data_IF_156855470824
#
_entry.id   IF_156855470824
#
_cell.length_a   1.000
_cell.length_b   1.000
_cell.length_c   1.000
_cell.angle_alpha   90.00
_cell.angle_beta   90.00
_cell.angle_gamma   90.00
#
_symmetry.space_group_name_H-M   'P 1'
#
loop_
_entity.id
_entity.type
_entity.pdbx_description
1 polymer ?
#
# COMPACT_ATOMS: atom_id res chain seq x y z
N UNK A 1 -14.28 -10.86 -31.58
CA UNK A 1 -15.18 -11.72 -31.01
C UNK A 1 -14.64 -13.27 -29.74
N UNK A 2 -14.86 -12.56 -28.83
CA UNK A 2 -14.40 -13.97 -27.95
C UNK A 2 -14.99 -15.19 -27.92
N UNK A 3 -14.89 -16.02 -29.02
CA UNK A 3 -15.74 -16.69 -28.79
C UNK A 3 -15.53 -17.86 -27.68
N UNK A 4 -14.56 -18.40 -27.07
CA UNK A 4 -14.85 -18.39 -25.50
C UNK A 4 -15.84 -18.28 -24.35
N UNK A 5 -16.57 -16.38 -24.33
CA UNK A 5 -16.88 -16.52 -23.96
C UNK A 5 -18.52 -16.28 -24.44
N UNK A 6 -18.88 -16.40 -25.61
CA UNK A 6 -19.82 -16.71 -26.02
C UNK A 6 -19.96 -17.80 -26.51
N UNK A 7 -19.21 -18.94 -26.46
CA UNK A 7 -20.18 -20.46 -26.10
C UNK A 7 -20.18 -20.81 -24.27
N UNK A 8 -19.46 -20.02 -23.80
CA UNK A 8 -19.63 -20.36 -22.31
C UNK A 8 -21.18 -19.31 -21.83
N UNK A 9 -21.72 -17.86 -22.34
CA UNK A 9 -22.55 -17.45 -22.47
C UNK A 9 -23.99 -18.39 -22.95
N UNK A 10 -23.69 -19.02 -24.08
CA UNK A 10 -24.93 -20.17 -24.53
C UNK A 10 -24.95 -21.37 -23.88
N UNK A 11 -24.04 -21.83 -23.00
CA UNK A 11 -24.07 -23.03 -22.17
C UNK A 11 -24.90 -22.52 -21.11
N UNK A 12 -25.11 -21.80 -20.80
CA UNK A 12 -25.30 -21.17 -19.09
C UNK A 12 -27.01 -20.46 -19.45
N UNK A 13 -26.85 -20.13 -21.07
CA UNK A 13 -28.50 -19.70 -21.42
C UNK A 13 -29.61 -21.46 -21.34
N UNK A 14 -28.37 -21.95 -22.22
CA UNK A 14 -29.29 -23.20 -22.62
C UNK A 14 -29.59 -24.57 -20.93
N UNK A 15 -28.40 -24.23 -20.20
CA UNK A 15 -28.82 -24.63 -18.67
C UNK A 15 -30.12 -24.21 -18.23
N UNK A 16 -30.24 -22.30 -18.55
CA UNK A 16 -31.43 -21.70 -17.44
C UNK A 16 -32.99 -22.37 -18.35
N UNK A 17 -32.52 -22.22 -19.82
CA UNK A 17 -34.02 -22.69 -20.34
C UNK A 17 -34.13 -24.48 -19.76
N UNK A 18 -32.99 -25.26 -19.91
CA UNK A 18 -33.37 -26.18 -19.54
C UNK A 18 -34.20 -26.75 -18.23
N UNK A 19 -34.06 -25.48 -17.50
CA UNK A 19 -34.27 -25.23 -15.63
C UNK A 19 -35.99 -24.50 -16.26
N UNK A 20 -36.21 -24.29 -17.12
CA UNK A 20 -37.62 -23.51 -17.31
C UNK A 20 -37.55 -22.09 -16.86
N UNK A 21 -36.82 -21.65 -16.87
CA UNK A 21 -36.12 -20.39 -16.57
C UNK A 21 -36.01 -19.53 -18.11
N UNK A 22 -38.03 -19.36 -18.68
CA UNK A 22 -37.97 -18.72 -20.32
C UNK A 22 -38.05 -17.01 -19.82
N UNK A 23 -38.18 -16.62 -18.73
CA UNK A 23 -38.41 -15.08 -18.55
C UNK A 23 -36.78 -14.70 -18.85
N UNK A 24 -36.69 -13.27 -19.67
CA UNK A 24 -35.59 -12.62 -20.00
C UNK A 24 -34.80 -11.75 -18.69
N UNK A 25 -35.75 -11.36 -17.91
CA UNK A 25 -34.92 -10.81 -16.80
C UNK A 25 -34.40 -12.15 -15.85
N UNK A 26 -34.65 -13.75 -15.70
CA UNK A 26 -34.04 -14.68 -15.24
C UNK A 26 -32.87 -14.61 -15.94
N UNK A 27 -32.56 -15.16 -17.35
CA UNK A 27 -31.67 -15.31 -17.91
C UNK A 27 -30.61 -14.32 -17.60
N UNK A 28 -30.86 -12.58 -17.63
CA UNK A 28 -29.96 -11.84 -17.42
C UNK A 28 -29.32 -11.81 -16.32
N UNK A 29 -30.14 -11.90 -15.32
CA UNK A 29 -29.88 -12.77 -13.76
C UNK A 29 -28.55 -13.38 -13.78
N UNK A 30 -29.11 -14.80 -14.52
CA UNK A 30 -27.93 -15.79 -14.50
C UNK A 30 -26.96 -15.45 -15.35
N UNK A 31 -26.65 -14.73 -16.40
CA UNK A 31 -25.23 -14.28 -17.15
C UNK A 31 -24.78 -13.58 -15.88
N UNK A 32 -25.41 -12.45 -15.38
CA UNK A 32 -24.76 -11.62 -14.22
C UNK A 32 -24.07 -12.24 -13.25
N UNK A 33 -24.69 -12.96 -12.76
CA UNK A 33 -24.05 -13.69 -12.06
C UNK A 33 -23.00 -15.18 -12.50
N UNK A 34 -23.00 -15.37 -13.54
CA UNK A 34 -22.20 -16.11 -14.67
C UNK A 34 -20.51 -14.78 -14.87
N UNK A 35 -20.90 -13.36 -14.31
CA UNK A 35 -19.73 -12.61 -14.61
C UNK A 35 -19.74 -12.27 -16.26
N UNK A 36 -20.84 -13.06 -17.00
CA UNK A 36 -20.55 -12.59 -18.44
C UNK A 36 -21.31 -11.24 -18.97
N UNK A 37 -22.33 -10.96 -18.60
CA UNK A 37 -22.45 -9.29 -18.51
C UNK A 37 -21.74 -8.11 -18.33
N UNK A 38 -21.58 -7.53 -19.08
CA UNK A 38 -20.28 -6.24 -18.81
C UNK A 38 -21.06 -5.48 -17.83
N UNK A 39 -20.11 -5.16 -16.42
CA UNK A 39 -20.68 -4.28 -15.28
C UNK A 39 -21.41 -3.15 -16.66
N UNK A 40 -22.45 -2.15 -15.23
CA UNK A 40 -22.85 -0.81 -15.47
C UNK A 40 -22.10 0.02 -15.86
N UNK A 41 -20.76 -0.20 -14.88
CA UNK A 41 -19.81 0.95 -14.91
C UNK A 41 -19.16 0.30 -16.08
N UNK A 42 -18.98 -0.54 -16.46
CA UNK A 42 -18.05 -0.97 -18.04
C UNK A 42 -18.49 -0.66 -19.39
N UNK A 43 -19.71 -1.00 -19.03
CA UNK A 43 -20.42 -0.56 -20.31
C UNK A 43 -20.55 1.15 -20.28
N UNK A 44 -21.03 1.85 -19.64
CA UNK A 44 -21.02 3.55 -19.40
C UNK A 44 -19.29 4.05 -19.99
N UNK A 45 -18.23 3.43 -19.03
CA UNK A 45 -16.66 3.49 -19.78
C UNK A 45 -16.66 3.04 -21.32
N UNK A 46 -16.99 1.92 -21.69
CA UNK A 46 -17.31 1.93 -23.49
C UNK A 46 -18.01 3.12 -24.30
N UNK A 47 -19.10 3.08 -23.87
CA UNK A 47 -19.55 4.31 -24.14
C UNK A 47 -19.20 5.54 -24.49
N UNK A 48 -18.64 5.98 -23.24
CA UNK A 48 -17.48 7.03 -22.94
C UNK A 48 -16.58 6.88 -23.52
N UNK A 49 -15.74 6.04 -24.04
CA UNK A 49 -14.74 5.58 -24.87
C UNK A 49 -14.84 6.23 -26.40
N UNK A 50 -16.32 5.44 -26.97
CA UNK A 50 -16.80 5.51 -28.26
C UNK A 50 -17.28 6.46 -28.60
N UNK A 51 -18.04 7.26 -27.33
CA UNK A 51 -18.03 8.94 -27.73
C UNK A 51 -17.16 9.74 -27.49
N UNK A 52 -15.89 9.48 -27.11
CA UNK A 52 -14.48 9.92 -27.10
C UNK A 52 -14.25 9.97 -28.70
N UNK A 53 -13.99 8.45 -29.21
CA UNK A 53 -13.21 8.21 -30.58
C UNK A 53 -14.25 8.65 -31.55
N UNK A 54 -16.32 9.00 -31.20
CA UNK A 54 -16.66 9.55 -32.74
C UNK A 54 -17.00 10.88 -32.56
N UNK A 55 -16.88 11.62 -31.11
CA UNK A 55 -17.57 13.02 -30.93
C UNK A 55 -17.14 13.84 -30.88
N UNK A 56 -15.44 14.22 -31.55
CA UNK A 56 -15.29 15.42 -31.44
C UNK A 56 -14.50 15.63 -33.20
N UNK A 57 -14.85 16.49 -33.87
CA UNK A 57 -13.83 16.72 -34.80
C UNK A 57 -12.96 17.00 -34.34
N UNK A 58 -11.60 16.47 -35.21
CA UNK A 58 -10.31 16.86 -34.04
C UNK A 58 -10.55 18.29 -34.33
N UNK A 59 -9.92 18.98 -32.75
CA UNK A 59 -9.87 19.78 -32.82
C UNK A 59 -8.15 20.44 -33.62
N UNK A 60 -8.28 20.27 -34.43
CA UNK A 60 -6.98 21.01 -34.96
C UNK A 60 -6.93 22.74 -34.54
N UNK A 61 -5.22 22.47 -34.65
CA UNK A 61 -5.18 24.25 -34.30
C UNK A 61 -5.38 24.59 -35.42
N UNK A 62 -5.18 26.08 -35.39
CA UNK A 62 -5.33 27.07 -36.19
C UNK A 62 -3.96 26.16 -37.97
N UNK A 63 -2.56 26.46 -37.17
CA UNK A 63 -1.38 25.52 -37.11
C UNK A 63 -1.71 24.81 -38.10
N UNK A 64 -2.52 23.51 -37.52
CA UNK A 64 -2.50 22.14 -38.04
C UNK A 64 -3.63 22.56 -39.51
N UNK A 65 -4.66 22.97 -39.58
CA UNK A 65 -5.39 23.42 -40.18
C UNK A 65 -4.88 24.19 -41.68
N UNK A 66 -3.43 25.03 -40.99
CA UNK A 66 -2.88 25.53 -42.45
C UNK A 66 -1.71 24.90 -42.75
N UNK A 67 -1.32 23.52 -42.10
CA UNK A 67 -0.34 22.75 -42.64
C UNK A 67 -1.36 21.72 -43.65
N UNK A 68 -2.61 21.31 -43.07
CA UNK A 68 -3.53 20.41 -43.68
C UNK A 68 -3.72 20.72 -45.24
N UNK A 69 -4.00 22.30 -45.14
CA UNK A 69 -4.22 23.48 -46.08
C UNK A 69 -3.47 23.26 -47.36
N UNK A 70 -1.75 23.72 -46.09
CA UNK A 70 -0.89 23.81 -47.21
C UNK A 70 -0.06 22.50 -48.20
N UNK A 71 -0.38 21.51 -47.26
CA UNK A 71 -0.06 20.00 -48.15
C UNK A 71 -1.25 19.74 -49.10
N UNK A 72 -2.66 20.03 -49.04
CA UNK A 72 -3.19 19.70 -50.26
C UNK A 72 -3.10 20.78 -51.23
N UNK A 73 -2.76 22.30 -50.90
CA UNK A 73 -2.55 22.77 -52.13
C UNK A 73 -0.98 22.63 -52.80
N UNK A 74 -0.35 22.55 -52.32
CA UNK A 74 1.13 21.72 -52.81
C UNK A 74 0.93 20.90 -53.51
N UNK A 75 0.02 19.37 -53.22
CA UNK A 75 -0.10 18.39 -54.29
C UNK A 75 -1.26 18.55 -55.63
N UNK A 76 -2.22 19.59 -54.86
CA UNK A 76 -2.68 19.79 -56.38
C UNK A 76 -1.93 20.46 -57.12
N UNK A 77 -0.80 21.53 -56.72
CA UNK A 77 0.09 22.64 -57.68
C UNK A 77 1.62 21.24 -58.60
N UNK A 78 1.77 20.40 -57.68
CA UNK A 78 2.23 19.49 -58.21
C UNK A 78 1.97 18.47 -59.14
N UNK A 79 0.57 18.20 -58.94
CA UNK A 79 -0.54 17.33 -60.59
C UNK A 79 -0.45 18.41 -61.79
N UNK A 80 -0.63 19.68 -61.03
CA UNK A 80 -0.86 20.63 -62.68
C UNK A 80 0.07 20.82 -62.96
N UNK A 81 1.56 21.03 -62.35
CA UNK A 81 2.53 21.56 -62.93
C UNK A 81 3.31 19.89 -63.57
N UNK A 82 2.81 18.96 -63.16
CA UNK A 82 3.51 17.66 -64.27
C UNK A 82 2.62 17.22 -64.89
N UNK A 83 1.33 17.60 -65.15
CA UNK A 83 0.74 17.59 -66.45
C UNK A 83 0.55 18.62 -67.06
N UNK A 84 0.73 20.06 -66.62
CA UNK A 84 0.20 21.27 -67.57
C UNK A 84 1.35 22.27 -67.95
N UNK A 85 2.31 21.94 -67.09
CA UNK A 85 3.12 23.15 -66.90
C UNK A 85 4.46 22.47 -67.42
N UNK A 86 5.20 23.09 -68.55
CA UNK A 86 6.70 22.60 -69.55
C UNK A 86 7.77 23.39 -68.85
N UNK A 87 7.15 24.13 -67.30
CA UNK A 87 8.88 25.04 -67.00
C UNK A 87 9.61 23.52 -66.25
N UNK A 88 10.80 23.25 -66.21
CA UNK A 88 11.72 22.89 -65.71
C UNK A 88 12.12 23.37 -63.99
N UNK A 89 11.93 24.16 -63.66
CA UNK A 89 12.36 24.69 -62.43
C UNK A 89 11.05 24.49 -61.03
N UNK A 90 10.30 23.87 -61.37
CA UNK A 90 8.80 23.57 -60.32
C UNK A 90 9.66 23.27 -58.99
N UNK A 91 9.59 23.23 -57.95
CA UNK A 91 8.45 23.94 -57.31
C UNK A 91 9.48 25.79 -56.95
N UNK A 92 10.37 25.41 -57.41
CA UNK A 92 11.16 27.23 -56.75
C UNK A 92 10.56 28.54 -58.05
N UNK A 93 10.23 27.98 -59.29
CA UNK A 93 9.54 28.98 -59.74
C UNK A 93 8.53 28.23 -60.76
N UNK A 94 7.37 28.97 -61.53
CA UNK A 94 6.57 28.84 -62.77
C UNK A 94 6.69 30.11 -63.53
N UNK A 95 6.54 29.78 -64.98
CA UNK A 95 6.48 30.74 -65.81
C UNK A 95 5.23 30.95 -66.67
N UNK A 96 4.59 30.09 -66.36
CA UNK A 96 2.84 30.11 -67.34
C UNK A 96 2.21 30.70 -66.38
N UNK A 97 2.26 30.76 -64.91
CA UNK A 97 0.74 31.17 -64.31
C UNK A 97 1.71 32.01 -62.79
N UNK A 98 1.40 33.34 -63.38
CA UNK A 98 2.74 34.63 -62.09
C UNK A 98 1.82 34.19 -60.99
N UNK A 99 2.24 33.19 -60.25
CA UNK A 99 2.22 32.63 -58.75
C UNK A 99 1.22 31.53 -58.85
N UNK A 100 1.37 31.14 -56.97
CA UNK A 100 0.94 29.88 -56.68
C UNK A 100 -0.46 30.02 -56.54
N UNK A 101 -1.07 29.00 -56.93
CA UNK A 101 -2.62 29.08 -57.30
C UNK A 101 -3.39 28.29 -55.54
N UNK A 102 -3.17 29.42 -54.85
CA UNK A 102 -4.12 29.31 -53.87
C UNK A 102 -5.71 29.22 -53.85
N UNK A 103 -6.25 28.03 -53.57
CA UNK A 103 -7.89 28.47 -53.75
C UNK A 103 -9.01 27.77 -54.21
N UNK A 104 -8.42 27.26 -55.69
CA UNK A 104 -9.70 26.66 -56.60
C UNK A 104 -9.27 25.41 -56.47
N UNK A 105 -9.94 24.86 -55.07
CA UNK A 105 -10.10 23.67 -55.02
C UNK A 105 -12.16 23.43 -55.66
N UNK A 106 -11.75 23.47 -56.72
CA UNK A 106 -13.31 22.31 -57.65
C UNK A 106 -13.55 21.19 -57.12
N UNK A 107 -14.39 20.63 -57.24
CA UNK A 107 -14.71 18.79 -56.84
C UNK A 107 -13.90 18.15 -57.54
N UNK A 108 -13.71 18.22 -58.76
CA UNK A 108 -12.89 17.51 -59.57
C UNK A 108 -11.42 17.13 -58.82
N UNK A 109 -10.76 18.72 -58.47
CA UNK A 109 -9.58 18.99 -58.08
C UNK A 109 -9.25 18.37 -56.58
N UNK A 110 -10.63 17.78 -56.08
CA UNK A 110 -10.29 17.68 -54.51
C UNK A 110 -9.40 15.80 -54.35
N UNK A 111 -10.18 15.01 -55.81
CA UNK A 111 -9.30 13.36 -55.05
C UNK A 111 -7.39 14.09 -54.97
N UNK A 112 -7.33 15.02 -55.84
CA UNK A 112 -6.08 14.88 -56.54
C UNK A 112 -5.12 15.76 -54.84
N UNK A 113 -5.29 16.34 -54.49
CA UNK A 113 -4.96 16.68 -53.08
C UNK A 113 -5.44 15.75 -51.73
N UNK A 114 -6.59 15.11 -51.79
CA UNK A 114 -7.47 14.21 -50.55
C UNK A 114 -6.19 13.27 -50.23
N UNK A 115 -5.46 12.48 -50.89
CA UNK A 115 -4.44 11.81 -50.49
C UNK A 115 -3.29 12.43 -49.75
N UNK A 116 -2.66 13.84 -50.03
CA UNK A 116 -1.70 14.33 -49.29
C UNK A 116 -2.67 14.63 -47.94
N UNK A 117 -3.86 14.95 -47.80
CA UNK A 117 -4.20 15.76 -46.60
C UNK A 117 -4.35 15.13 -45.83
N UNK A 118 -5.06 13.60 -45.98
CA UNK A 118 -4.91 12.33 -45.61
C UNK A 118 -3.76 11.69 -44.86
N UNK A 119 -3.06 11.81 -45.59
CA UNK A 119 -1.67 11.18 -44.97
C UNK A 119 -0.98 11.99 -43.71
N UNK A 120 -0.96 13.74 -44.18
CA UNK A 120 -0.73 14.63 -42.80
C UNK A 120 -1.41 14.53 -41.95
N UNK A 121 -2.77 14.11 -42.02
CA UNK A 121 -3.81 14.25 -41.01
C UNK A 121 -3.14 12.87 -39.99
N UNK A 122 -2.84 11.66 -40.55
CA UNK A 122 -2.87 10.37 -39.93
C UNK A 122 -1.74 10.39 -39.24
N UNK A 123 -0.60 10.84 -40.14
CA UNK A 123 1.01 11.54 -38.89
C UNK A 123 0.49 12.38 -37.95
N UNK A 124 0.22 13.24 -37.91
CA UNK A 124 -0.62 14.22 -37.08
C UNK A 124 -1.32 13.19 -35.99
N UNK A 125 -2.37 12.85 -36.28
CA UNK A 125 -2.87 11.59 -34.97
C UNK A 125 -2.25 10.51 -34.18
N UNK A 126 -0.84 10.37 -35.10
CA UNK A 126 -0.31 9.73 -34.62
C UNK A 126 0.89 9.85 -33.94
N UNK A 127 1.37 10.61 -33.93
CA UNK A 127 2.35 11.71 -33.32
C UNK A 127 1.53 12.15 -32.21
N UNK A 128 0.39 12.55 -32.31
CA UNK A 128 -0.16 12.92 -30.68
C UNK A 128 -0.49 11.60 -30.10
N UNK A 129 -0.74 10.70 -30.32
CA UNK A 129 -1.17 9.12 -30.08
C UNK A 129 0.12 9.18 -28.97
N UNK A 130 1.12 9.16 -29.90
CA UNK A 130 2.54 8.56 -29.59
C UNK A 130 2.42 9.33 -28.41
N UNK A 131 2.94 10.74 -28.36
CA UNK A 131 3.62 12.23 -26.85
C UNK A 131 2.14 11.35 -26.27
N UNK A 132 1.01 11.07 -26.47
CA UNK A 132 -0.09 10.58 -25.06
C UNK A 132 0.57 9.29 -24.47
N UNK A 133 0.54 8.40 -25.15
CA UNK A 133 1.61 7.08 -24.52
C UNK A 133 2.56 7.47 -23.84
N UNK A 134 3.51 8.49 -24.22
CA UNK A 134 4.89 8.47 -23.91
C UNK A 134 4.45 9.23 -22.42
N UNK A 135 3.35 10.19 -21.94
CA UNK A 135 2.49 11.27 -20.99
C UNK A 135 1.92 9.12 -20.01
N UNK A 136 1.47 8.64 -20.54
CA UNK A 136 1.13 8.03 -19.80
C UNK A 136 2.07 6.88 -19.27
N UNK A 137 3.19 6.79 -19.62
CA UNK A 137 4.72 5.61 -19.66
C UNK A 137 5.26 6.64 -18.74
N UNK A 138 5.20 7.99 -18.37
CA UNK A 138 5.86 8.77 -17.64
C UNK A 138 4.68 8.89 -16.17
N UNK A 139 3.78 8.81 -16.33
CA UNK A 139 2.59 8.77 -15.08
C UNK A 139 2.87 7.16 -14.46
N UNK A 140 2.33 6.60 -15.44
CA UNK A 140 2.76 5.01 -14.83
C UNK A 140 4.20 4.18 -13.99
N UNK A 141 5.24 5.16 -14.29
CA UNK A 141 6.73 4.86 -14.05
C UNK A 141 6.51 6.50 -12.57
N UNK A 142 5.67 7.02 -12.26
CA UNK A 142 5.63 7.96 -11.35
C UNK A 142 4.74 7.30 -10.50
N UNK A 143 3.83 6.58 -10.60
CA UNK A 143 2.91 6.10 -9.56
C UNK A 143 3.72 4.66 -9.13
N UNK A 144 4.59 4.27 -9.91
CA UNK A 144 5.04 2.86 -9.24
C UNK A 144 6.53 3.43 -8.19
N UNK A 145 7.25 4.57 -8.70
CA UNK A 145 7.73 5.23 -7.82
C UNK A 145 7.02 5.51 -6.82
N UNK A 146 6.02 6.36 -6.40
CA UNK A 146 5.05 6.22 -5.18
C UNK A 146 4.86 5.49 -4.22
N UNK A 147 4.39 4.27 -5.26
CA UNK A 147 4.04 3.08 -4.46
C UNK A 147 5.18 2.06 -3.73
N UNK A 148 6.60 2.07 -4.84
CA UNK A 148 8.20 1.93 -3.99
C UNK A 148 8.40 2.87 -2.88
N UNK A 149 8.08 3.97 -2.76
CA UNK A 149 8.48 4.85 -1.60
C UNK A 149 7.40 4.12 -0.12
N UNK A 150 6.01 4.10 -0.25
CA UNK A 150 5.12 3.45 0.58
C UNK A 150 5.53 2.39 0.80
N UNK A 151 5.94 1.28 0.23
CA UNK A 151 6.59 -0.30 0.79
C UNK A 151 8.16 0.59 1.12
N UNK A 152 8.57 0.76 0.99
CA UNK A 152 9.37 1.27 1.93
C UNK A 152 9.45 1.87 3.53
N UNK A 153 8.70 3.02 3.52
CA UNK A 153 8.34 3.41 4.64
C UNK A 153 7.56 2.16 5.86
N UNK A 154 6.38 1.09 4.82
CA UNK A 154 6.22 0.12 5.48
C UNK A 154 7.28 -0.77 5.90
N UNK A 155 8.21 -0.69 5.35
CA UNK A 155 9.28 -2.16 5.72
C UNK A 155 9.61 -1.07 7.05
N UNK A 156 10.30 -0.07 7.34
CA UNK A 156 10.75 0.59 8.38
C UNK A 156 9.67 0.73 9.52
N UNK A 157 8.32 1.17 9.31
CA UNK A 157 7.14 0.88 10.62
C UNK A 157 7.60 -0.47 11.38
N UNK A 158 7.31 -1.15 9.71
CA UNK A 158 7.59 -2.95 10.85
C UNK A 158 8.98 -3.17 11.36
N UNK A 159 10.05 -2.95 10.78
CA UNK A 159 11.47 -2.86 11.66
C UNK A 159 11.08 -2.33 13.14
N UNK A 160 10.46 -1.07 13.04
CA UNK A 160 10.22 -0.03 14.34
C UNK A 160 9.27 -0.92 14.98
N UNK A 161 8.14 -1.48 14.62
CA UNK A 161 7.27 -2.35 15.51
C UNK A 161 7.85 -3.35 16.55
N UNK A 162 8.62 -3.81 15.37
CA UNK A 162 9.38 -5.54 15.93
C UNK A 162 10.39 -5.01 17.03
N UNK A 163 11.06 -3.72 17.00
CA UNK A 163 12.15 -3.17 17.91
C UNK A 163 11.49 -3.09 19.55
N UNK A 164 10.02 -2.07 19.03
CA UNK A 164 9.64 -1.64 20.30
C UNK A 164 8.90 -3.07 20.95
N UNK A 165 8.42 -4.16 20.02
CA UNK A 165 7.75 -5.36 20.40
C UNK A 165 9.08 -5.87 21.31
N UNK A 166 10.74 -6.06 20.68
CA UNK A 166 11.14 -7.02 21.42
C UNK A 166 11.80 -6.25 22.75
N UNK A 167 11.99 -5.01 22.48
CA UNK A 167 12.26 -3.85 24.31
C UNK A 167 10.90 -4.31 24.80
N UNK A 168 9.63 -4.21 24.83
CA UNK A 168 8.43 -4.77 25.79
C UNK A 168 9.03 -6.14 26.18
N UNK A 169 9.21 -6.90 25.51
CA UNK A 169 9.55 -8.30 25.90
C UNK A 169 10.56 -8.43 26.97
N UNK A 170 11.95 -7.38 26.89
CA UNK A 170 13.29 -7.40 27.48
C UNK A 170 12.37 -6.84 29.11
N UNK A 171 11.57 -5.53 28.76
CA UNK A 171 11.30 -5.23 30.13
C UNK A 171 10.63 -5.82 31.01
N UNK A 172 9.51 -6.67 30.37
CA UNK A 172 8.89 -7.37 30.71
C UNK A 172 9.45 -8.60 31.85
N UNK A 173 10.36 -9.45 30.93
CA UNK A 173 11.29 -10.51 31.59
C UNK A 173 12.33 -9.86 32.62
N UNK A 174 12.71 -8.45 32.49
CA UNK A 174 13.08 -7.75 33.81
C UNK A 174 12.48 -7.61 35.17
N UNK A 175 11.13 -7.16 34.93
CA UNK A 175 10.44 -7.09 35.43
C UNK A 175 9.79 -8.50 36.34
N UNK A 176 9.30 -9.46 35.73
CA UNK A 176 9.74 -10.90 36.13
C UNK A 176 10.63 -11.45 37.09
N UNK A 177 11.85 -10.80 36.81
CA UNK A 177 12.77 -11.51 37.64
C UNK A 177 13.31 -10.24 38.74
N UNK A 178 12.91 -9.03 38.89
CA UNK A 178 12.53 -8.68 39.77
C UNK A 178 11.25 -8.45 40.73
N UNK A 179 10.59 -9.23 40.47
CA UNK A 179 9.04 -9.62 41.54
C UNK A 179 9.61 -11.22 41.90
N UNK A 180 10.41 -12.24 41.14
CA UNK A 180 10.81 -13.24 42.01
C UNK A 180 12.23 -12.72 42.97
N UNK A 181 12.95 -11.92 42.44
CA UNK A 181 13.66 -11.35 43.36
C UNK A 181 13.72 -10.95 45.08
N UNK A 182 12.00 -10.23 44.77
CA UNK A 182 11.47 -9.45 45.89
C UNK A 182 10.75 -10.78 46.53
N UNK A 183 10.19 -11.94 45.83
CA UNK A 183 9.36 -12.94 46.83
C UNK A 183 10.84 -13.73 47.25
N UNK A 184 11.69 -13.88 46.81
CA UNK A 184 12.99 -14.54 47.56
C UNK A 184 13.12 -13.79 48.57
N UNK A 185 13.37 -12.19 49.00
CA UNK A 185 13.71 -11.55 49.97
C UNK A 185 12.70 -11.48 51.18
N UNK A 186 11.45 -11.50 50.33
CA UNK A 186 10.57 -11.56 51.51
C UNK A 186 10.18 -13.29 52.56
N UNK A 187 11.01 -14.21 51.60
CA UNK A 187 11.22 -15.38 52.31
C UNK A 187 11.92 -15.13 53.38
N UNK A 188 13.11 -14.98 52.66
CA UNK A 188 14.49 -14.40 53.89
C UNK A 188 14.09 -13.87 55.00
N UNK A 189 13.25 -12.87 55.02
CA UNK A 189 12.89 -12.14 55.52
C UNK A 189 12.36 -12.81 56.77
N UNK A 190 11.49 -13.43 56.02
CA UNK A 190 10.11 -14.26 57.14
C UNK A 190 11.19 -14.97 57.95
N UNK A 191 12.00 -16.11 57.52
CA UNK A 191 12.90 -17.47 57.78
C UNK A 191 13.64 -16.41 59.07
N UNK A 192 14.32 -15.53 59.00
CA UNK A 192 14.78 -14.26 59.85
C UNK A 192 13.81 -13.80 60.98
N UNK A 193 13.13 -13.49 61.08
CA UNK A 193 11.82 -13.05 61.94
C UNK A 193 11.37 -14.37 62.49
N UNK A 194 11.54 -15.33 62.06
CA UNK A 194 11.42 -16.91 62.41
C UNK A 194 11.94 -17.45 63.66
N UNK A 195 13.46 -17.27 62.96
CA UNK A 195 14.98 -17.31 63.82
C UNK A 195 14.86 -16.74 64.89
N UNK A 196 14.48 -15.33 64.57
CA UNK A 196 14.91 -14.46 66.03
C UNK A 196 13.70 -14.39 66.63
N UNK A 197 12.22 -15.00 66.44
CA UNK A 197 11.30 -15.34 67.78
C UNK A 197 11.68 -16.06 68.36
N UNK A 198 12.25 -17.18 68.28
CA UNK A 198 12.31 -18.36 68.85
C UNK A 198 13.62 -17.86 69.80
N UNK A 199 14.33 -17.27 69.58
CA UNK A 199 15.58 -16.94 70.97
C UNK A 199 15.39 -15.63 71.99
N UNK A 200 14.37 -15.15 71.54
CA UNK A 200 14.30 -14.02 72.60
C UNK A 200 13.04 -14.30 73.93
N UNK A 201 12.94 -15.42 74.05
CA UNK A 201 11.96 -16.20 75.60
C UNK A 201 13.39 -16.39 76.86
N UNK A 202 14.54 -15.73 76.43
CA UNK A 202 15.48 -15.14 77.68
C UNK A 202 14.46 -14.04 78.38
N UNK A 203 14.40 -14.31 79.91
CA UNK A 203 13.76 -13.46 80.22
C UNK A 203 14.93 -12.09 80.14
N UNK A 204 14.92 -11.32 79.87
CA UNK A 204 15.96 -10.00 80.26
C UNK A 204 15.58 -9.37 81.36
N UNK A 205 16.40 -9.66 82.09
CA UNK A 205 16.69 -9.41 83.12
C UNK A 205 16.74 -7.83 83.17
N UNK A 206 15.90 -6.95 83.05
CA UNK A 206 16.08 -5.34 82.78
C UNK A 206 16.49 -4.47 83.80
N UNK A 207 17.99 -4.74 83.80
CA UNK A 207 18.71 -3.54 84.56
C UNK A 207 18.49 -1.99 83.46
N UNK A 208 18.15 -1.35 84.02
CA UNK A 208 18.21 -0.16 82.86
C UNK A 208 19.49 0.35 82.81
N UNK A 209 19.49 -0.36 81.40
CA UNK A 209 21.13 0.77 80.85
C UNK A 209 20.97 1.81 80.02
N UNK A 210 21.34 3.19 80.42
CA UNK A 210 20.89 4.29 79.78
C UNK A 210 21.81 4.37 78.75
N UNK A 211 21.36 4.11 77.67
CA UNK A 211 21.90 4.29 76.25
C UNK A 211 22.12 5.59 75.94
N UNK A 212 23.57 5.49 76.12
CA UNK A 212 24.09 6.93 75.65
C UNK A 212 24.18 6.87 73.88
N UNK A 213 23.81 7.24 73.30
CA UNK A 213 23.91 7.60 71.60
C UNK A 213 25.57 7.40 71.39
N UNK A 214 25.97 6.42 70.97
CA UNK A 214 27.59 6.22 70.77
C UNK A 214 27.96 7.53 69.71
N UNK A 215 29.47 8.20 69.87
CA UNK A 215 29.49 9.36 68.70
C UNK A 215 29.33 9.15 67.29
N UNK A 216 29.86 7.36 66.69
CA UNK A 216 29.16 7.04 65.85
C UNK A 216 27.31 7.45 64.92
N UNK A 217 26.67 6.83 66.20
CA UNK A 217 25.27 6.94 65.75
C UNK A 217 24.84 8.62 65.76
N UNK A 218 25.69 9.50 66.43
CA UNK A 218 25.13 10.58 66.16
C UNK A 218 25.96 11.65 64.79
N UNK A 219 27.13 10.91 64.58
CA UNK A 219 28.32 11.19 63.18
C UNK A 219 26.73 10.74 61.91
N UNK A 220 26.39 9.78 62.01
CA UNK A 220 25.66 9.05 60.78
C UNK A 220 24.18 9.62 60.95
N UNK A 221 23.34 10.56 62.40
CA UNK A 221 22.85 11.52 62.08
C UNK A 221 22.74 12.73 61.54
N UNK A 222 24.07 13.08 61.83
CA UNK A 222 24.16 14.11 61.39
C UNK A 222 24.46 14.12 59.64
N UNK A 223 24.97 13.67 59.03
CA UNK A 223 25.45 12.97 57.79
C UNK A 223 24.37 13.08 56.88
N UNK A 224 23.40 11.94 57.30
CA UNK A 224 21.83 11.95 56.94
C UNK A 224 20.74 13.34 57.00
N UNK A 225 21.16 13.92 57.90
CA UNK A 225 19.93 15.67 58.23
C UNK A 225 20.91 16.88 56.82
N UNK A 226 22.52 16.23 56.75
CA UNK A 226 23.48 16.90 55.33
C UNK A 226 22.60 16.56 54.25
N UNK A 227 22.13 15.41 53.90
CA UNK A 227 21.45 14.61 52.66
C UNK A 227 20.21 15.06 52.93
N UNK A 228 19.57 15.53 53.16
CA UNK A 228 18.37 16.15 53.40
C UNK A 228 17.39 15.07 53.94
N UNK A 229 17.39 13.99 54.06
CA UNK A 229 16.61 12.82 55.46
C UNK A 229 16.69 13.78 56.12
N UNK A 230 14.97 14.58 56.65
CA UNK A 230 14.05 15.00 57.61
C UNK A 230 13.78 13.56 58.43
N UNK A 231 14.33 13.06 59.53
CA UNK A 231 13.92 11.74 60.40
C UNK A 231 12.12 12.59 60.24
N UNK A 232 11.57 11.43 59.83
CA UNK A 232 10.02 11.51 59.43
C UNK A 232 9.54 10.93 60.78
N UNK A 233 8.96 11.47 61.80
CA UNK A 233 7.71 11.41 62.46
C UNK A 233 6.63 11.26 61.42
N UNK A 234 5.97 10.04 61.53
CA UNK A 234 4.87 10.16 61.10
C UNK A 234 3.92 10.82 60.82
N UNK A 235 3.01 10.90 60.08
CA UNK A 235 2.31 11.84 59.81
C UNK A 235 1.80 13.25 59.30
N UNK A 236 2.59 13.80 59.86
CA UNK A 236 2.53 15.53 59.87
C UNK A 236 2.69 16.43 58.62
N UNK A 237 3.35 16.05 58.42
CA UNK A 237 3.80 16.53 56.85
C UNK A 237 2.95 16.27 55.56
N UNK A 238 2.65 15.01 55.40
CA UNK A 238 1.85 14.30 54.28
C UNK A 238 0.17 14.94 53.83
N UNK A 239 -0.33 15.81 54.84
CA UNK A 239 -1.72 16.55 54.81
C UNK A 239 -1.46 18.24 54.70
N UNK A 240 0.04 18.65 54.63
CA UNK A 240 -0.15 20.07 54.55
C UNK A 240 0.74 20.74 53.04
N UNK A 241 1.10 19.68 52.85
CA UNK A 241 1.51 20.01 50.92
C UNK A 241 0.75 19.21 49.67
N UNK A 242 -0.58 18.70 49.52
CA UNK A 242 -1.47 18.35 48.72
C UNK A 242 -2.00 19.76 48.12
N UNK A 243 -1.69 20.57 48.54
CA UNK A 243 -2.52 22.02 48.39
C UNK A 243 -2.28 22.30 46.77
N UNK A 244 -2.96 22.38 45.74
CA UNK A 244 -3.62 23.14 44.41
C UNK A 244 -2.45 23.59 43.59
N UNK A 245 -2.18 22.55 42.62
CA UNK A 245 -1.68 23.50 41.59
C UNK A 245 -2.46 23.12 40.07
N UNK A 246 -3.26 23.41 38.97
CA UNK A 246 -4.15 23.19 38.18
C UNK A 246 -2.99 22.88 37.18
N UNK A 247 -3.76 21.75 36.61
CA UNK A 247 -3.23 20.94 35.15
C UNK A 247 -3.87 21.57 34.39
N UNK A 248 -3.12 22.36 32.82
CA UNK A 248 -4.03 22.74 31.64
C UNK A 248 -4.85 21.25 31.65
N UNK A 249 -6.37 21.24 30.96
CA UNK A 249 -7.15 20.47 30.20
C UNK A 249 -6.44 20.84 29.01
N UNK A 250 -6.26 19.96 28.05
CA UNK A 250 -5.56 19.61 26.90
C UNK A 250 -7.49 19.64 26.09
N UNK A 251 -7.61 19.63 24.79
CA UNK A 251 -8.82 19.45 24.18
C UNK A 251 -8.56 17.68 24.56
N UNK A 252 -10.48 17.59 24.83
CA UNK A 252 -10.73 16.42 24.33
C UNK A 252 -10.64 15.92 23.07
N UNK A 253 -9.77 14.29 22.75
CA UNK A 253 -9.97 13.74 21.57
C UNK A 253 -11.55 13.47 21.01
N UNK A 254 -12.04 13.50 20.07
CA UNK A 254 -13.44 13.23 19.85
C UNK A 254 -13.22 11.56 19.96
N UNK A 255 -14.80 10.94 20.73
CA UNK A 255 -15.24 10.04 21.39
C UNK A 255 -15.79 8.97 20.60
N UNK A 256 -15.11 9.52 18.92
CA UNK A 256 -15.66 7.93 18.05
C UNK A 256 -14.56 6.92 18.04
N UNK A 257 -13.57 6.46 18.30
CA UNK A 257 -12.74 5.37 18.60
C UNK A 257 -12.16 4.44 19.75
N UNK A 258 -13.27 4.60 20.22
CA UNK A 258 -13.14 3.92 21.68
C UNK A 258 -14.37 2.23 21.41
N UNK A 259 -15.48 2.37 20.89
CA UNK A 259 -16.51 1.56 21.36
C UNK A 259 -16.57 0.25 20.49
N UNK A 260 -15.18 -0.14 19.62
CA UNK A 260 -14.67 -1.39 19.17
C UNK A 260 -13.74 -2.41 19.48
N UNK A 261 -13.21 -1.74 20.99
CA UNK A 261 -12.43 -2.51 21.72
C UNK A 261 -12.66 -3.53 22.88
N UNK A 262 -13.90 -3.07 23.10
CA UNK A 262 -13.84 -3.99 24.48
C UNK A 262 -14.75 -5.15 24.57
N UNK A 263 -14.40 -6.21 23.41
CA UNK A 263 -14.73 -7.66 23.42
C UNK A 263 -13.99 -8.47 24.50
N UNK A 264 -14.39 -9.51 25.22
CA UNK A 264 -13.59 -9.78 26.19
C UNK A 264 -13.13 -11.16 25.37
N UNK A 265 -11.66 -11.33 25.21
CA UNK A 265 -10.70 -12.34 25.17
C UNK A 265 -10.65 -13.30 26.37
N UNK A 266 -11.36 -13.17 27.07
CA UNK A 266 -11.03 -14.43 27.79
C UNK A 266 -11.05 -16.07 27.23
N UNK A 267 -9.84 -16.02 27.02
CA UNK A 267 -9.45 -17.51 26.54
C UNK A 267 -7.86 -17.86 25.82
N UNK A 268 -7.16 -16.07 25.73
CA UNK A 268 -5.69 -16.39 24.95
C UNK A 268 -4.77 -16.21 26.24
N UNK A 269 -4.44 -17.30 27.23
CA UNK A 269 -3.44 -17.31 27.83
C UNK A 269 -2.22 -17.79 26.90
N UNK A 270 -1.33 -16.73 27.12
CA UNK A 270 0.02 -16.35 26.67
C UNK A 270 0.93 -17.88 26.63
N UNK A 271 1.49 -18.22 25.46
CA UNK A 271 2.35 -19.50 25.27
C UNK A 271 3.79 -18.60 25.06
N UNK A 272 3.94 -18.80 26.52
CA UNK A 272 5.66 -18.23 26.95
C UNK A 272 6.38 -19.68 26.78
N UNK A 273 7.77 -19.33 25.71
CA UNK A 273 8.69 -20.09 25.22
C UNK A 273 9.63 -20.57 26.89
N UNK A 274 9.57 -21.37 27.30
CA UNK A 274 10.09 -22.62 27.96
C UNK A 274 10.95 -22.02 28.36
N UNK A 275 10.74 -22.03 29.68
CA UNK A 275 11.63 -22.32 30.81
C UNK A 275 10.87 -22.59 32.08
N UNK A 276 11.30 -24.02 32.50
CA UNK A 276 10.80 -25.08 33.36
C UNK A 276 9.66 -26.02 33.75
N UNK A 277 9.46 -27.06 32.90
CA UNK A 277 9.10 -28.04 33.54
C UNK A 277 7.49 -28.28 33.79
N UNK A 278 7.09 -28.64 32.51
CA UNK A 278 5.66 -29.09 32.47
C UNK A 278 5.48 -30.28 31.62
N UNK A 279 5.27 -31.59 31.46
CA UNK A 279 5.44 -32.36 30.32
C UNK A 279 3.73 -32.60 29.46
N UNK A 280 3.41 -31.68 29.56
CA UNK A 280 2.22 -31.27 28.48
C UNK A 280 2.20 -31.21 26.76
N UNK A 281 2.04 -32.77 26.25
CA UNK A 281 1.73 -32.98 25.00
C UNK A 281 1.35 -31.62 23.98
N UNK A 282 0.13 -30.90 24.75
CA UNK A 282 -0.53 -30.02 24.05
C UNK A 282 0.00 -29.25 23.82
N UNK A 283 0.97 -28.51 24.61
CA UNK A 283 1.67 -27.32 24.54
C UNK A 283 2.59 -27.12 23.07
N UNK A 284 3.06 -28.31 23.32
CA UNK A 284 4.38 -28.28 21.89
C UNK A 284 3.40 -28.70 20.96
N UNK A 285 2.19 -29.40 20.45
CA UNK A 285 1.62 -29.24 19.38
C UNK A 285 1.06 -28.20 18.78
N UNK A 286 0.55 -27.15 20.25
CA UNK A 286 -0.20 -25.78 20.07
C UNK A 286 1.13 -25.06 19.59
N UNK A 287 2.63 -24.51 19.81
CA UNK A 287 3.64 -24.10 19.23
C UNK A 287 4.02 -24.27 17.72
N UNK A 288 3.86 -26.24 17.59
CA UNK A 288 4.57 -26.48 16.60
C UNK A 288 2.99 -25.83 15.39
N UNK A 289 2.08 -26.11 15.55
CA UNK A 289 1.01 -25.64 14.60
C UNK A 289 1.05 -23.92 14.36
N UNK A 290 0.91 -23.13 15.76
CA UNK A 290 1.34 -21.61 15.03
C UNK A 290 2.87 -21.71 14.41
N UNK A 291 3.92 -21.89 14.83
CA UNK A 291 5.11 -21.84 13.98
C UNK A 291 4.79 -22.64 12.52
N UNK A 292 4.31 -23.83 12.17
CA UNK A 292 3.90 -23.74 10.91
C UNK A 292 2.72 -22.76 10.30
N UNK A 293 2.09 -22.54 10.74
CA UNK A 293 1.16 -20.90 10.06
C UNK A 293 1.76 -19.85 9.93
N UNK A 294 2.79 -19.04 10.54
CA UNK A 294 3.37 -18.19 10.55
C UNK A 294 4.81 -18.65 9.00
N UNK A 295 4.80 -19.92 8.88
CA UNK A 295 5.85 -20.27 7.69
C UNK A 295 5.12 -20.41 6.71
N UNK A 296 3.79 -20.53 6.42
CA UNK A 296 2.72 -20.63 5.51
C UNK A 296 2.45 -19.40 4.98
N UNK A 297 2.52 -18.50 5.81
CA UNK A 297 2.13 -17.34 5.36
C UNK A 297 3.53 -16.47 5.00
N UNK A 298 4.37 -16.48 5.38
CA UNK A 298 5.85 -15.95 5.37
C UNK A 298 6.12 -16.68 3.54
N UNK A 299 5.84 -17.81 2.99
CA UNK A 299 5.93 -18.68 2.00
C UNK A 299 5.35 -17.70 1.05
N UNK A 300 3.56 -17.66 1.29
CA UNK A 300 2.58 -16.93 0.52
C UNK A 300 3.04 -15.63 -0.02
N UNK A 301 3.80 -14.86 1.04
CA UNK A 301 4.21 -13.35 1.11
C UNK A 301 5.40 -13.33 0.29
N UNK A 302 6.32 -14.31 0.25
CA UNK A 302 7.33 -14.24 -0.63
C UNK A 302 7.53 -14.79 -2.06
N UNK A 303 6.38 -15.55 -2.34
CA UNK A 303 5.73 -16.48 -3.91
C UNK A 303 5.24 -15.25 -4.36
N UNK A 304 4.60 -14.08 -3.72
CA UNK A 304 3.80 -12.99 -4.02
C UNK A 304 4.57 -11.58 -4.41
N UNK A 305 5.80 -11.87 -3.74
CA UNK A 305 6.93 -10.63 -4.12
C UNK A 305 7.87 -11.30 -5.58
N UNK A 306 7.88 -12.82 -5.50
CA UNK A 306 8.56 -13.35 -6.58
C UNK A 306 7.88 -13.38 -7.66
N UNK A 307 6.52 -13.07 -7.33
CA UNK A 307 5.37 -13.13 -9.17
C UNK A 307 5.54 -11.66 -9.50
N UNK A 308 5.61 -10.98 -8.52
CA UNK A 308 5.88 -9.36 -9.11
C UNK A 308 7.47 -8.68 -9.15
N UNK A 309 8.65 -9.50 -8.72
CA UNK A 309 9.75 -9.34 -9.15
C UNK A 309 9.77 -9.89 -10.44
N UNK A 310 9.50 -10.78 -10.76
CA UNK A 310 9.37 -11.54 -12.16
C UNK A 310 8.27 -12.44 -12.97
N UNK A 311 7.41 -11.40 -13.46
CA UNK A 311 5.91 -11.45 -14.14
C UNK A 311 6.08 -12.67 -14.73
N UNK A 312 7.16 -13.29 -15.25
CA UNK A 312 7.20 -14.50 -15.83
C UNK A 312 7.50 -15.88 -15.03
N UNK A 313 7.29 -15.53 -13.81
CA UNK A 313 7.71 -16.35 -12.48
C UNK A 313 6.03 -16.71 -11.55
N UNK A 314 4.73 -15.73 -12.03
CA UNK A 314 3.76 -16.04 -12.00
C UNK A 314 3.18 -17.34 -12.67
N UNK A 315 2.14 -18.31 -11.67
CA UNK A 315 1.34 -19.33 -11.34
C UNK A 315 0.43 -19.32 -13.23
N UNK A 316 0.36 -17.94 -13.26
CA UNK A 316 -0.75 -17.85 -14.28
C UNK A 316 0.06 -17.46 -15.44
N UNK A 317 1.51 -17.16 -15.75
CA UNK A 317 2.44 -17.46 -17.05
C UNK A 317 2.25 -18.80 -17.18
N UNK A 318 1.86 -20.38 -16.51
CA UNK A 318 2.48 -21.26 -16.41
C UNK A 318 1.17 -22.02 -17.78
N UNK A 319 0.24 -20.98 -18.36
CA UNK A 319 -0.61 -21.73 -19.12
C UNK A 319 0.08 -22.67 -20.74
N UNK A 320 -0.84 -23.27 -20.89
CA UNK A 320 -0.61 -23.85 -21.92
C UNK A 320 0.16 -22.80 -23.55
N UNK A 321 -0.05 -21.82 -23.36
CA UNK A 321 0.15 -21.17 -24.42
C UNK A 321 1.85 -20.06 -23.40
N UNK A 322 3.20 -20.65 -23.36
CA UNK A 322 4.01 -19.44 -23.46
C UNK A 322 4.16 -18.65 -24.53
N UNK A 323 3.97 -17.45 -23.38
CA UNK A 323 4.37 -15.94 -24.20
C UNK A 323 6.05 -15.77 -25.32
N UNK A 324 6.44 -16.39 -26.23
CA UNK A 324 7.46 -16.39 -26.72
C UNK A 324 8.41 -14.89 -26.26
N UNK A 325 9.76 -15.72 -26.05
CA UNK A 325 10.67 -14.41 -25.12
C UNK A 325 11.29 -13.56 -26.55
N UNK A 326 10.81 -13.61 -27.33
CA UNK A 326 11.59 -12.81 -28.76
C UNK A 326 10.54 -12.52 -29.60
N UNK A 327 10.20 -10.98 -29.17
CA UNK A 327 9.75 -10.38 -30.43
C UNK A 327 10.84 -9.49 -31.05
N UNK A 328 11.05 -9.70 -32.32
CA UNK A 328 11.83 -9.26 -32.56
C UNK A 328 11.89 -7.53 -33.31
N UNK A 329 13.28 -7.14 -32.50
CA UNK A 329 13.78 -5.72 -31.76
C UNK A 329 14.15 -4.85 -33.60
N UNK A 330 12.79 -4.32 -33.80
CA UNK A 330 12.76 -3.53 -34.73
C UNK A 330 13.79 -2.54 -35.47
N UNK A 331 14.57 -3.86 -35.96
CA UNK A 331 15.42 -2.92 -36.69
C UNK A 331 15.31 -1.62 -37.22
N UNK A 332 15.76 -0.50 -37.02
CA UNK A 332 15.37 1.25 -37.43
C UNK A 332 16.18 0.89 -38.76
N UNK A 333 15.35 0.65 -39.76
CA UNK A 333 15.90 1.13 -41.08
C UNK A 333 16.44 2.39 -41.30
N UNK A 334 17.89 2.76 -42.00
CA UNK A 334 18.58 3.64 -41.81
C UNK A 334 17.71 4.70 -43.21
#
# INVERSE_FOLDING_TARGET
MNTKRVNAAADVIHAAMQQGQTLPATIAEVLELACLLQSPETANEMERLRSLTNAQPAHLTEAQLDALSEAGNRALNDHYHTDLCHCGDWPASCASSGDYFMGTWDTGAFHISLGAVLGLWESMRADAAAAELARLREERDAFRAQRNAVFATNDELLARVERVGLERLQTQSEFFKVARDADRLRARVAELEAAAGDGHTRPVDEDPVPVRLTPLATEVLAELAEYGVRSAGPLAEAVAEMGALPVPVGDPIPYELTDKATAPLSGVTNCLACGEGLDDENITDFCSARCESIGRLRGLLSRQRRAWEDPHESPLARGPHPVPHDLPETEARP
#
